data_IF_343650954756
#
_entry.id   IF_343650954756
#
_cell.length_a   1.000
_cell.length_b   1.000
_cell.length_c   1.000
_cell.angle_alpha   90.00
_cell.angle_beta   90.00
_cell.angle_gamma   90.00
#
_symmetry.space_group_name_H-M   'P 1'
#
loop_
_entity.id
_entity.type
_entity.pdbx_description
1 polymer ?
#
# COMPACT_ATOMS: atom_id res chain seq x y z
N UNK A 1 0.56 -23.92 -3.52
CA UNK A 1 1.32 -23.03 -3.90
C UNK A 1 0.39 -22.07 -4.99
N UNK A 2 0.31 -22.98 -6.23
CA UNK A 2 0.05 -22.27 -7.45
C UNK A 2 -1.49 -22.58 -7.23
N UNK A 3 -2.08 -23.80 -6.68
CA UNK A 3 -3.77 -23.89 -7.14
C UNK A 3 -4.09 -22.60 -5.61
N UNK A 4 -3.63 -22.38 -4.33
CA UNK A 4 -3.94 -21.37 -3.62
C UNK A 4 -3.62 -19.89 -4.37
N UNK A 5 -3.28 -19.23 -4.77
CA UNK A 5 -2.96 -18.53 -5.51
C UNK A 5 -4.02 -18.75 -6.36
N UNK A 6 -4.35 -19.08 -7.31
CA UNK A 6 -5.63 -19.44 -8.51
C UNK A 6 -6.90 -19.10 -7.87
N UNK A 7 -7.17 -19.56 -6.55
CA UNK A 7 -8.41 -19.28 -5.68
C UNK A 7 -8.95 -18.41 -5.40
N UNK A 8 -7.13 -17.78 -4.85
CA UNK A 8 -7.49 -15.83 -4.35
C UNK A 8 -7.58 -15.17 -5.48
N UNK A 9 -6.96 -15.52 -6.56
CA UNK A 9 -7.01 -14.86 -8.05
C UNK A 9 -8.47 -14.97 -8.61
N UNK A 10 -9.10 -15.86 -8.70
CA UNK A 10 -11.11 -15.83 -8.20
C UNK A 10 -11.81 -14.98 -7.60
N UNK A 11 -11.20 -15.08 -6.32
CA UNK A 11 -11.84 -13.84 -5.67
C UNK A 11 -11.64 -12.54 -5.56
N UNK A 12 -10.40 -11.84 -6.58
CA UNK A 12 -10.40 -10.85 -7.22
C UNK A 12 -10.10 -10.93 -8.79
N UNK A 13 -10.93 -10.73 -9.39
CA UNK A 13 -10.60 -11.61 -10.52
C UNK A 13 -9.40 -10.17 -11.39
N UNK A 14 -9.71 -8.91 -11.29
CA UNK A 14 -8.90 -7.93 -11.33
C UNK A 14 -7.45 -8.54 -11.26
N UNK A 15 -6.88 -8.69 -10.06
CA UNK A 15 -5.38 -9.06 -9.68
C UNK A 15 -5.11 -10.22 -11.08
N UNK A 16 -3.67 -9.79 -11.32
CA UNK A 16 -2.58 -10.72 -11.81
C UNK A 16 -1.18 -11.20 -11.04
N UNK A 17 -1.29 -12.30 -11.49
CA UNK A 17 0.19 -12.97 -10.72
C UNK A 17 0.90 -12.58 -10.94
N UNK A 18 1.91 -11.92 -10.15
CA UNK A 18 2.95 -11.22 -10.36
C UNK A 18 4.58 -12.19 -9.47
N UNK A 19 4.51 -12.76 -8.86
CA UNK A 19 5.46 -13.58 -8.31
C UNK A 19 4.81 -15.24 -7.59
N UNK A 20 5.55 -16.19 -7.48
CA UNK A 20 4.76 -16.96 -6.69
C UNK A 20 3.84 -17.65 -5.65
N UNK A 21 3.92 -15.99 -4.79
CA UNK A 21 3.03 -15.80 -3.58
C UNK A 21 2.74 -14.43 -3.44
N UNK A 22 2.47 -13.50 -5.00
CA UNK A 22 1.95 -12.29 -5.04
C UNK A 22 0.49 -12.31 -5.95
N UNK A 23 -0.35 -11.07 -6.13
CA UNK A 23 -1.42 -10.67 -6.80
C UNK A 23 -1.41 -9.97 -6.78
N UNK A 24 -1.36 -8.64 -7.79
CA UNK A 24 -1.08 -7.50 -7.88
C UNK A 24 -2.08 -6.81 -9.18
N UNK A 25 -2.89 -5.22 -9.17
CA UNK A 25 -3.13 -5.02 -10.33
C UNK A 25 -2.01 -3.55 -10.02
N UNK A 26 -2.38 -2.94 -11.38
CA UNK A 26 -1.87 -1.05 -11.47
C UNK A 26 -2.99 -1.00 -11.17
N UNK A 27 -2.73 0.42 -10.19
CA UNK A 27 -3.64 1.44 -9.96
C UNK A 27 -2.96 2.56 -9.90
N UNK A 28 -2.43 3.02 -11.16
CA UNK A 28 -2.81 4.49 -11.25
C UNK A 28 -0.80 4.89 -11.41
N UNK A 29 -0.68 5.06 -10.33
CA UNK A 29 0.58 5.49 -9.50
C UNK A 29 1.52 4.55 -8.43
N UNK A 30 0.18 3.41 -8.25
CA UNK A 30 0.69 2.39 -7.37
C UNK A 30 0.56 0.68 -7.72
N UNK A 31 1.05 -0.22 -7.52
CA UNK A 31 0.28 -1.30 -7.50
C UNK A 31 -0.48 -2.09 -6.27
N UNK A 32 -1.48 -2.42 -6.17
CA UNK A 32 -2.19 -3.19 -5.08
C UNK A 32 -2.30 -4.55 -5.43
N UNK A 33 -2.68 -5.10 -4.09
CA UNK A 33 -3.04 -6.63 -4.24
C UNK A 33 -2.76 -7.10 -3.00
N UNK A 34 -2.48 -8.33 -3.19
CA UNK A 34 -2.41 -9.67 -2.51
C UNK A 34 -0.63 -9.95 -2.29
N UNK A 35 -0.69 -10.71 -1.05
CA UNK A 35 0.91 -11.56 -0.59
C UNK A 35 0.33 -12.07 0.53
N UNK A 36 0.60 -13.22 -0.24
CA UNK A 36 0.59 -15.03 0.35
C UNK A 36 1.83 -15.00 1.17
N UNK A 37 1.70 -15.02 2.06
CA UNK A 37 2.88 -14.88 3.15
C UNK A 37 3.14 -16.07 3.96
N UNK A 38 3.72 -17.37 3.92
CA UNK A 38 4.74 -17.66 4.35
C UNK A 38 4.13 -18.30 5.21
N UNK A 39 4.16 -18.45 6.91
CA UNK A 39 4.15 -18.36 7.87
C UNK A 39 4.44 -19.77 8.63
N UNK A 40 4.72 -20.19 9.77
CA UNK A 40 5.11 -20.93 10.30
C UNK A 40 5.48 -22.40 9.17
N UNK A 41 5.82 -23.63 9.64
CA UNK A 41 6.12 -24.52 8.46
C UNK A 41 5.11 -25.13 7.32
N UNK A 42 3.75 -25.03 8.07
CA UNK A 42 2.73 -25.16 7.33
C UNK A 42 1.55 -24.35 7.13
N UNK A 43 1.63 -23.25 7.44
CA UNK A 43 0.59 -21.93 7.36
C UNK A 43 0.96 -21.23 6.32
N UNK A 44 0.03 -20.11 5.26
CA UNK A 44 -0.17 -18.77 5.16
C UNK A 44 -1.08 -17.49 5.68
N UNK A 45 -0.35 -16.69 5.56
CA UNK A 45 -1.64 -15.85 5.79
C UNK A 45 -1.33 -14.88 4.38
N UNK A 46 -2.55 -13.61 4.58
CA UNK A 46 -2.92 -13.07 3.79
C UNK A 46 -2.74 -11.81 4.10
N UNK A 47 -2.10 -10.74 3.17
CA UNK A 47 -1.39 -9.31 3.23
C UNK A 47 -2.03 -8.47 2.07
N UNK A 48 -2.97 -7.79 2.32
CA UNK A 48 -2.89 -6.28 1.68
C UNK A 48 -1.64 -5.73 1.47
N UNK A 49 -1.08 -5.48 0.48
CA UNK A 49 -0.09 -4.58 0.11
C UNK A 49 -0.28 -3.48 -1.03
N UNK A 50 0.07 -2.40 -0.97
CA UNK A 50 0.42 -1.02 -1.94
C UNK A 50 1.63 -0.71 -2.17
N UNK A 51 2.44 -0.77 -3.00
CA UNK A 51 3.72 -0.85 -3.50
C UNK A 51 4.02 0.60 -4.29
N UNK A 52 4.67 1.45 -4.66
CA UNK A 52 5.16 2.74 -4.86
C UNK A 52 5.71 2.13 -5.97
N UNK A 53 4.82 3.25 -7.29
CA UNK A 53 5.70 3.34 -8.36
C UNK A 53 6.35 4.42 -8.76
N UNK A 54 6.57 5.96 -7.69
CA UNK A 54 7.45 6.64 -8.20
C UNK A 54 8.64 6.54 -7.39
N UNK A 55 8.91 5.98 -7.02
CA UNK A 55 10.33 5.49 -6.76
C UNK A 55 11.15 5.04 -8.11
N UNK A 56 12.75 6.37 -7.56
CA UNK A 56 13.69 5.87 -8.50
C UNK A 56 14.40 4.56 -8.26
N UNK A 57 14.47 4.41 -7.19
CA UNK A 57 15.49 2.71 -6.82
C UNK A 57 14.70 1.63 -6.92
N UNK A 58 14.56 0.80 -7.92
CA UNK A 58 13.67 -0.37 -8.01
C UNK A 58 13.58 -1.05 -6.52
N UNK A 59 14.61 -1.10 -5.76
CA UNK A 59 14.62 -2.02 -4.20
C UNK A 59 13.39 -1.23 -3.46
N UNK A 60 13.42 0.31 -3.49
CA UNK A 60 12.57 0.92 -2.52
C UNK A 60 11.11 1.07 -3.08
N UNK A 61 10.53 0.08 -4.36
CA UNK A 61 9.62 -0.11 -4.88
C UNK A 61 9.24 -1.74 -4.37
N UNK A 62 9.74 -2.29 -4.05
CA UNK A 62 9.69 -3.68 -3.43
C UNK A 62 8.76 -3.16 -1.44
N UNK A 63 9.19 -2.30 -1.07
CA UNK A 63 8.76 -1.35 0.48
C UNK A 63 7.70 -1.08 0.51
N UNK A 64 6.52 -1.50 0.77
CA UNK A 64 5.17 -1.26 0.87
C UNK A 64 4.60 -0.24 1.67
N UNK A 65 4.05 0.75 0.78
CA UNK A 65 3.59 2.27 1.68
C UNK A 65 3.20 1.57 2.97
N UNK A 66 2.08 0.86 2.35
CA UNK A 66 1.39 0.04 3.54
C UNK A 66 1.05 -1.30 3.11
N UNK A 67 1.20 -2.40 4.73
CA UNK A 67 0.32 -3.73 4.41
C UNK A 67 -0.22 -3.82 5.88
N UNK A 68 -1.21 -4.74 5.27
CA UNK A 68 -2.52 -5.31 6.86
C UNK A 68 -2.57 -6.48 6.54
N UNK A 69 -2.58 -7.47 7.19
CA UNK A 69 -2.82 -8.74 7.23
C UNK A 69 -4.73 -8.69 7.13
N UNK A 70 -5.24 -10.14 6.82
CA UNK A 70 -6.42 -10.06 6.81
C UNK A 70 -6.61 -10.78 8.34
N UNK A 71 -8.22 -10.37 8.65
CA UNK A 71 -8.17 -10.36 9.85
C UNK A 71 -9.66 -11.79 10.24
N UNK A 72 -10.08 -12.47 11.19
CA UNK A 72 -10.76 -13.16 10.98
C UNK A 72 -12.11 -12.25 11.62
N UNK A 73 -13.42 -13.40 11.60
CA UNK A 73 -14.74 -12.42 12.02
C UNK A 73 -14.54 -12.03 14.00
N UNK A 74 -13.55 -12.47 14.57
CA UNK A 74 -13.12 -12.23 15.69
C UNK A 74 -11.84 -11.18 16.08
N UNK A 75 -11.74 -10.66 14.72
CA UNK A 75 -10.67 -8.96 15.10
C UNK A 75 -9.00 -10.49 15.27
N UNK A 76 -8.83 -11.45 14.98
CA UNK A 76 -7.77 -12.23 15.30
C UNK A 76 -7.00 -12.18 13.66
N UNK A 77 -5.62 -12.75 13.84
CA UNK A 77 -5.12 -12.61 12.16
C UNK A 77 -5.28 -13.98 11.99
N UNK A 78 -6.21 -13.84 10.61
CA UNK A 78 -6.65 -15.45 10.00
C UNK A 78 -5.43 -16.04 9.15
N UNK A 79 -5.09 -17.11 10.17
CA UNK A 79 -3.65 -18.14 9.49
C UNK A 79 -4.72 -19.22 9.08
N UNK A 80 -3.86 -19.64 7.47
CA UNK A 80 -4.70 -20.57 6.63
C UNK A 80 -3.52 -21.83 6.65
N UNK A 81 -3.91 -22.87 7.33
CA UNK A 81 -2.94 -23.96 7.08
C UNK A 81 -3.08 -24.52 5.77
N UNK A 82 -1.58 -24.86 5.53
CA UNK A 82 -2.17 -25.02 3.87
C UNK A 82 -2.71 -26.37 3.18
N UNK A 83 -2.70 -27.63 4.16
CA UNK A 83 -3.55 -28.98 4.39
C UNK A 83 -5.07 -28.53 4.79
N UNK A 84 -5.32 -27.71 5.12
CA UNK A 84 -7.07 -27.25 5.14
C UNK A 84 -7.32 -26.01 4.54
N UNK A 85 -6.73 -25.47 3.58
CA UNK A 85 -7.13 -24.63 2.24
C UNK A 85 -8.46 -24.91 2.06
N UNK A 86 -8.82 -25.88 1.68
CA UNK A 86 -10.38 -26.15 0.84
C UNK A 86 -11.60 -25.83 2.02
N UNK A 87 -10.94 -25.94 3.35
CA UNK A 87 -12.03 -25.63 4.20
C UNK A 87 -12.01 -24.51 5.15
N UNK A 88 -11.26 -23.58 5.11
CA UNK A 88 -10.56 -22.34 5.79
C UNK A 88 -10.95 -21.27 4.13
N UNK A 89 -10.17 -21.50 3.29
CA UNK A 89 -10.98 -20.28 2.09
C UNK A 89 -11.97 -19.77 2.22
N UNK A 90 -13.09 -20.37 2.00
CA UNK A 90 -14.55 -20.09 2.02
C UNK A 90 -14.69 -19.07 3.18
N UNK A 91 -14.25 -19.38 4.44
CA UNK A 91 -14.59 -18.04 5.43
C UNK A 91 -13.28 -17.00 4.92
N UNK A 92 -12.09 -17.38 4.40
CA UNK A 92 -11.09 -16.47 4.83
C UNK A 92 -11.29 -15.34 3.46
N UNK A 93 -11.79 -15.85 2.70
CA UNK A 93 -12.21 -15.12 1.21
C UNK A 93 -13.66 -14.35 1.37
N UNK A 94 -14.08 -14.84 2.16
CA UNK A 94 -15.56 -13.53 2.58
C UNK A 94 -15.25 -12.69 3.39
N UNK A 95 -14.10 -12.88 4.22
CA UNK A 95 -13.25 -11.80 5.23
C UNK A 95 -12.88 -11.23 4.16
N UNK A 96 -11.70 -11.37 3.45
CA UNK A 96 -11.03 -10.25 2.45
C UNK A 96 -12.04 -9.36 1.79
N UNK A 97 -12.89 -10.19 1.18
CA UNK A 97 -14.02 -9.51 0.17
C UNK A 97 -14.26 -7.54 1.07
N UNK A 98 -14.65 -8.34 2.54
CA UNK A 98 -15.12 -7.40 3.05
C UNK A 98 -14.33 -6.09 3.72
N UNK A 99 -12.94 -6.87 4.09
CA UNK A 99 -11.65 -5.57 4.24
C UNK A 99 -11.40 -5.11 3.48
N UNK A 100 -11.00 -6.05 2.15
CA UNK A 100 -10.24 -5.58 0.71
C UNK A 100 -10.61 -4.98 -0.61
N UNK A 101 -12.16 -5.60 -0.71
CA UNK A 101 -12.78 -5.36 -1.88
C UNK A 101 -13.05 -4.16 -2.32
N UNK A 102 -13.01 -3.18 -1.51
CA UNK A 102 -13.24 -1.80 -1.58
C UNK A 102 -11.79 -1.19 -2.41
N UNK A 103 -10.76 -1.84 -2.31
CA UNK A 103 -9.26 -1.56 -3.16
C UNK A 103 -8.96 -2.27 -3.86
N UNK A 104 -9.79 -3.53 -3.96
CA UNK A 104 -9.55 -4.31 -4.95
C UNK A 104 -10.66 -4.66 -6.18
N UNK A 105 -10.92 -3.30 -6.51
CA UNK A 105 -12.31 -3.12 -7.78
C UNK A 105 -11.81 -2.50 -8.90
N UNK A 106 -11.90 -2.06 -10.37
CA UNK A 106 -11.99 -1.90 -11.20
C UNK A 106 -11.57 -0.08 -10.96
N UNK A 107 -12.49 0.44 -10.32
CA UNK A 107 -12.62 1.99 -10.44
C UNK A 107 -12.21 2.10 -8.70
N UNK A 108 -11.33 2.59 -8.07
CA UNK A 108 -11.31 3.00 -6.53
C UNK A 108 -11.31 4.19 -6.65
N UNK A 109 -12.22 4.69 -6.09
CA UNK A 109 -12.38 6.26 -5.35
C UNK A 109 -10.83 6.56 -4.64
N UNK A 110 -10.80 7.76 -4.57
CA UNK A 110 -9.67 8.80 -4.02
C UNK A 110 -9.92 8.69 -2.40
N UNK A 111 -11.71 8.74 -2.52
CA UNK A 111 -11.91 9.01 -1.11
C UNK A 111 -12.09 7.51 -0.12
N UNK A 112 -12.12 6.58 -0.56
CA UNK A 112 -12.17 5.07 -0.16
C UNK A 112 -10.48 4.98 0.30
N UNK A 113 -9.39 5.15 -0.83
CA UNK A 113 -8.04 5.12 -0.44
C UNK A 113 -7.75 5.80 0.41
N UNK A 114 -8.38 7.12 0.78
CA UNK A 114 -7.52 7.82 2.18
C UNK A 114 -8.37 7.20 2.84
N UNK A 115 -9.11 6.73 3.26
CA UNK A 115 -9.89 5.85 4.33
C UNK A 115 -9.87 5.00 5.28
N UNK A 116 -9.33 4.03 3.47
CA UNK A 116 -8.32 2.93 4.38
C UNK A 116 -7.41 2.89 4.67
N UNK A 117 -6.83 4.44 4.19
CA UNK A 117 -5.09 4.28 4.90
C UNK A 117 -5.50 5.23 6.22
N UNK A 118 -6.32 5.93 7.05
CA UNK A 118 -7.15 6.32 7.90
C UNK A 118 -7.11 5.69 9.01
N UNK A 119 -7.71 4.72 8.70
CA UNK A 119 -8.60 3.56 9.38
C UNK A 119 -7.30 2.72 10.11
N UNK A 120 -6.01 2.12 8.77
CA UNK A 120 -5.19 1.93 9.25
C UNK A 120 -4.05 2.44 10.07
N UNK A 121 -4.01 4.01 10.07
CA UNK A 121 -2.98 4.66 10.55
C UNK A 121 -3.76 4.99 12.29
N UNK A 122 -5.01 4.58 12.31
CA UNK A 122 -5.74 4.52 13.66
C UNK A 122 -4.97 3.13 14.60
N UNK A 123 -4.65 2.25 13.87
CA UNK A 123 -4.39 0.52 14.48
C UNK A 123 -2.69 0.62 14.61
N UNK A 124 -2.09 2.07 14.43
CA UNK A 124 -0.63 2.11 14.35
C UNK A 124 -0.55 2.21 16.34
N UNK A 125 0.47 1.00 16.60
CA UNK A 125 0.86 0.76 18.28
C UNK A 125 0.96 1.75 19.02
N UNK A 126 1.86 3.33 18.10
CA UNK A 126 2.39 4.26 18.37
C UNK A 126 2.04 5.38 17.51
N UNK A 127 1.25 6.08 18.07
CA UNK A 127 -0.35 6.85 17.29
C UNK A 127 1.05 7.94 16.46
N UNK A 128 1.54 8.73 16.86
CA UNK A 128 2.99 9.33 16.26
C UNK A 128 4.02 9.45 15.93
N UNK A 129 4.01 7.74 15.45
CA UNK A 129 5.40 7.27 15.58
C UNK A 129 5.88 7.53 13.74
N UNK A 130 7.15 7.98 13.88
CA UNK A 130 7.65 8.03 12.21
C UNK A 130 8.03 7.12 11.48
N UNK A 131 8.39 5.92 11.59
CA UNK A 131 8.51 5.23 11.08
C UNK A 131 7.53 4.36 10.05
N UNK A 132 6.18 4.93 10.70
CA UNK A 132 4.33 4.40 10.33
C UNK A 132 4.09 5.87 9.10
N UNK A 133 4.27 6.75 9.91
CA UNK A 133 3.89 8.01 9.11
C UNK A 133 4.41 8.72 8.12
N UNK A 134 6.01 8.50 7.99
CA UNK A 134 6.52 8.67 6.70
C UNK A 134 5.92 8.44 5.44
N UNK A 135 5.67 7.07 5.67
CA UNK A 135 5.21 6.50 4.14
C UNK A 135 3.78 6.76 3.99
N UNK A 136 2.93 7.09 4.58
CA UNK A 136 1.83 7.71 4.41
C UNK A 136 1.66 8.97 3.83
N UNK A 137 2.44 9.75 4.43
CA UNK A 137 2.66 11.62 3.59
C UNK A 137 3.19 11.23 2.56
N UNK A 138 4.11 10.19 2.24
CA UNK A 138 4.36 10.37 0.59
C UNK A 138 3.33 9.66 0.08
N UNK A 139 2.80 8.95 0.16
CA UNK A 139 1.48 8.49 -0.41
C UNK A 139 0.47 9.53 -0.87
N UNK A 140 0.09 9.92 0.28
CA UNK A 140 -0.81 11.13 0.37
C UNK A 140 -0.58 12.52 -0.66
N UNK A 141 0.85 12.83 -0.45
CA UNK A 141 1.62 14.05 -1.99
C UNK A 141 1.48 13.08 -2.95
N UNK A 142 2.03 12.17 -3.31
CA UNK A 142 1.60 11.86 -4.72
C UNK A 142 0.21 11.52 -5.39
N UNK A 143 -0.31 10.74 -4.23
CA UNK A 143 -1.83 10.84 -4.63
C UNK A 143 -2.43 12.52 -4.77
N UNK A 144 -2.16 13.55 -4.07
CA UNK A 144 -2.08 15.11 -4.33
C UNK A 144 -2.19 14.98 -5.64
N UNK A 145 -0.36 14.92 -6.16
CA UNK A 145 0.06 15.61 -7.08
C UNK A 145 0.11 14.89 -8.24
N UNK A 146 -0.66 13.34 -8.64
CA UNK A 146 -0.75 12.83 -8.96
C UNK A 146 -2.46 13.23 -10.11
N UNK A 147 -3.15 13.49 -8.82
CA UNK A 147 -4.53 14.01 -9.51
C UNK A 147 -4.46 15.57 -9.64
N UNK A 148 -3.44 15.96 -9.46
CA UNK A 148 -3.44 17.23 -9.77
C UNK A 148 -4.52 18.42 -8.20
N UNK A 149 -4.79 17.45 -7.33
CA UNK A 149 -5.24 18.59 -6.28
C UNK A 149 -4.36 18.99 -5.16
N UNK A 150 -4.35 20.86 -5.71
CA UNK A 150 -3.74 21.71 -5.15
C UNK A 150 -4.41 21.57 -3.72
N UNK A 151 -5.69 21.54 -3.42
CA UNK A 151 -6.16 21.66 -2.11
C UNK A 151 -6.20 20.93 -1.04
N UNK A 152 -6.30 19.52 -1.48
CA UNK A 152 -4.83 18.01 -1.06
C UNK A 152 -3.70 17.83 -0.94
N UNK A 153 -3.08 18.71 -1.66
CA UNK A 153 -1.66 18.38 -1.22
C UNK A 153 -1.40 19.62 -0.16
N UNK A 154 -2.70 20.81 -0.15
CA UNK A 154 -2.09 22.17 0.86
C UNK A 154 -2.42 21.23 1.80
N UNK A 155 -3.42 20.06 2.37
CA UNK A 155 -4.09 19.96 3.39
C UNK A 155 -3.13 18.91 4.10
N UNK A 156 -2.52 18.32 3.29
CA UNK A 156 -1.23 17.04 3.50
C UNK A 156 -0.01 17.96 3.93
N UNK A 157 0.25 18.45 3.17
CA UNK A 157 1.00 19.59 3.83
C UNK A 157 0.96 20.09 5.14
N UNK A 158 -0.19 20.40 5.48
CA UNK A 158 -0.95 20.95 6.57
C UNK A 158 -0.67 19.89 7.67
N UNK A 159 -1.35 18.68 7.38
CA UNK A 159 -1.38 17.11 8.10
C UNK A 159 0.49 16.80 8.98
N UNK A 160 1.64 17.19 8.15
CA UNK A 160 2.89 16.99 8.32
C UNK A 160 3.66 18.04 8.84
N UNK A 161 3.20 19.33 8.85
CA UNK A 161 3.21 20.68 10.17
C UNK A 161 3.14 20.12 11.17
N UNK A 162 1.79 19.59 11.54
CA UNK A 162 0.98 18.99 13.04
C UNK A 162 2.06 18.00 13.28
N UNK A 163 1.63 16.94 12.77
CA UNK A 163 2.58 15.41 12.65
C UNK A 163 3.77 15.82 13.44
N UNK A 164 4.81 16.49 12.87
CA UNK A 164 6.07 16.14 12.84
C UNK A 164 6.66 17.02 14.26
N UNK A 165 5.68 18.01 14.84
CA UNK A 165 5.61 18.47 16.54
C UNK A 165 5.53 17.05 17.51
N UNK A 166 5.42 16.48 17.16
CA UNK A 166 5.16 15.34 18.02
C UNK A 166 6.39 14.02 17.88
N UNK A 167 7.38 14.53 17.19
CA UNK A 167 8.36 13.80 16.57
C UNK A 167 9.61 14.36 16.99
N UNK A 168 10.51 13.89 18.47
CA UNK A 168 11.84 14.16 19.51
C UNK A 168 12.50 14.28 17.98
N UNK A 169 13.09 15.08 18.01
CA UNK A 169 14.18 15.45 16.84
C UNK A 169 15.64 14.22 17.07
N UNK A 170 15.96 14.29 18.29
CA UNK A 170 17.28 13.35 18.09
C UNK A 170 16.87 11.81 17.80
N UNK A 171 15.99 11.47 18.08
CA UNK A 171 15.20 9.97 17.62
C UNK A 171 14.63 10.08 16.49
N UNK A 172 14.69 11.51 16.04
CA UNK A 172 14.02 11.39 14.39
C UNK A 172 15.48 11.02 13.58
N UNK A 173 16.10 12.31 14.09
CA UNK A 173 17.48 12.23 13.23
C UNK A 173 18.73 10.84 13.41
N UNK A 174 18.14 10.24 14.92
CA UNK A 174 19.08 8.35 14.30
C UNK A 174 18.05 7.58 13.51
N UNK A 175 16.67 7.74 13.35
CA UNK A 175 16.25 7.00 12.44
C UNK A 175 16.48 7.18 11.47
N UNK A 176 16.34 8.73 10.78
CA UNK A 176 16.25 8.97 9.27
C UNK A 176 17.52 9.37 8.38
N UNK A 177 18.18 9.57 9.62
CA UNK A 177 19.99 10.00 9.35
C UNK A 177 20.01 11.24 9.06
N UNK A 178 18.70 12.33 9.28
CA UNK A 178 18.57 13.67 8.89
C UNK A 178 17.79 14.45 9.92
N UNK A 179 17.89 15.52 9.75
CA UNK A 179 16.67 16.53 10.89
C UNK A 179 15.13 16.04 10.19
N UNK A 180 14.54 16.69 10.75
CA UNK A 180 13.32 16.91 10.20
C UNK A 180 12.84 17.90 9.32
N UNK A 181 13.40 19.09 9.27
CA UNK A 181 13.52 19.96 8.00
C UNK A 181 13.80 19.51 7.00
N UNK A 182 15.17 18.75 6.82
CA UNK A 182 15.26 18.17 5.65
C UNK A 182 14.99 16.90 4.88
N UNK A 183 14.69 15.84 5.83
CA UNK A 183 13.37 15.26 5.41
C UNK A 183 12.10 15.73 4.74
N UNK A 184 11.58 16.87 5.31
CA UNK A 184 10.54 17.12 4.82
C UNK A 184 10.65 17.79 3.39
N UNK A 185 12.09 18.99 3.57
CA UNK A 185 12.12 19.38 2.14
C UNK A 185 12.23 18.30 1.19
N UNK A 186 13.22 17.44 1.24
CA UNK A 186 13.13 16.02 0.76
C UNK A 186 11.39 15.11 -0.06
N UNK A 187 11.28 15.20 1.08
CA UNK A 187 9.57 14.78 1.03
C UNK A 187 8.79 15.56 -0.08
N UNK A 188 9.05 17.06 0.25
CA UNK A 188 8.20 17.73 -0.78
C UNK A 188 8.63 18.14 -2.05
N UNK A 189 9.85 18.05 -2.35
CA UNK A 189 10.58 18.01 -3.44
C UNK A 189 10.31 16.92 -4.44
N UNK A 190 10.24 15.88 -3.71
CA UNK A 190 10.26 14.62 -4.60
C UNK A 190 8.71 14.55 -5.17
N UNK A 191 7.60 15.53 -4.79
CA UNK A 191 6.44 15.51 -5.48
C UNK A 191 5.98 16.53 -5.45
N UNK A 192 6.83 17.56 -6.19
CA UNK A 192 6.74 18.90 -6.42
C UNK A 192 6.44 19.21 -8.21
N UNK A 193 7.61 18.48 -8.62
CA UNK A 193 7.22 18.64 -10.26
C UNK A 193 6.62 17.37 -10.64
N UNK A 194 5.07 17.45 -11.03
CA UNK A 194 4.03 16.53 -11.37
C UNK A 194 5.13 15.59 -12.88
N UNK A 195 4.75 16.40 -13.87
CA UNK A 195 5.72 15.60 -15.05
C UNK A 195 6.38 14.94 -14.75
N UNK A 196 7.66 15.10 -13.76
CA UNK A 196 9.01 14.28 -13.42
C UNK A 196 8.07 13.03 -12.54
N UNK A 197 7.51 13.49 -11.72
CA UNK A 197 6.81 12.31 -11.06
C UNK A 197 5.81 11.27 -11.90
N UNK A 198 5.11 11.40 -12.81
CA UNK A 198 4.56 11.51 -13.90
C UNK A 198 5.37 9.84 -15.01
N UNK A 199 6.73 10.84 -15.23
CA UNK A 199 7.50 10.30 -16.04
C UNK A 199 7.99 9.10 -15.59
N UNK A 200 8.65 8.89 -14.02
CA UNK A 200 8.95 8.06 -13.08
C UNK A 200 7.90 7.31 -12.95
N UNK A 201 6.40 7.38 -12.95
CA UNK A 201 5.46 6.12 -12.93
C UNK A 201 5.58 5.49 -13.98
N UNK A 202 5.39 5.90 -15.20
CA UNK A 202 5.27 5.43 -16.95
C UNK A 202 6.37 4.59 -16.89
N UNK A 203 7.65 4.87 -16.36
CA UNK A 203 9.01 4.42 -16.82
C UNK A 203 8.64 2.89 -15.66
N UNK A 204 8.11 3.12 -14.99
CA UNK A 204 7.89 2.17 -13.48
C UNK A 204 7.19 0.99 -13.94
N UNK A 205 5.88 1.66 -14.56
CA UNK A 205 5.16 0.93 -15.22
C UNK A 205 5.37 -0.10 -16.29
N UNK A 206 6.09 0.57 -17.24
CA UNK A 206 7.06 -0.02 -18.08
C UNK A 206 7.63 -1.72 -18.34
N UNK A 207 7.84 -1.54 -16.87
CA UNK A 207 8.62 -3.00 -16.85
C UNK A 207 7.40 -4.50 -16.79
N UNK A 208 8.84 -4.81 -17.74
CA UNK A 208 7.73 -6.16 -18.03
C UNK A 208 7.15 -6.91 -17.32
N UNK A 209 7.27 -7.31 -15.74
CA UNK A 209 6.60 -7.96 -14.96
C UNK A 209 5.13 -6.83 -14.60
N UNK A 210 5.25 -5.45 -14.33
CA UNK A 210 4.35 -4.91 -14.08
C UNK A 210 3.48 -4.67 -15.15
N UNK A 211 3.67 -4.45 -16.78
CA UNK A 211 3.07 -4.78 -17.87
C UNK A 211 2.11 -4.95 -17.73
N UNK A 212 2.25 -6.17 -18.02
CA UNK A 212 1.32 -7.66 -18.12
C UNK A 212 0.15 -7.38 -16.54
N UNK A 213 0.77 -6.71 -15.66
CA UNK A 213 -0.57 -6.77 -14.62
C UNK A 213 -1.97 -5.68 -15.41
N UNK A 214 -3.42 -6.35 -14.12
CA UNK A 214 -4.51 -5.76 -14.90
C UNK A 214 -4.42 -4.23 -14.62
N UNK A 215 -4.79 -3.85 -14.95
CA UNK A 215 -5.12 -2.00 -14.62
C UNK A 215 -6.41 -1.54 -13.62
N UNK A 216 -6.12 -1.00 -12.63
CA UNK A 216 -7.47 -0.03 -12.27
C UNK A 216 -7.17 1.34 -12.27
N UNK A 217 -8.28 1.96 -12.21
CA UNK A 217 -8.02 3.32 -11.80
C UNK A 217 -8.33 4.15 -10.65
N UNK A 218 -7.60 5.33 -10.44
CA UNK A 218 -8.42 5.97 -9.18
C UNK A 218 -8.86 7.73 -9.47
N UNK A 219 -10.00 7.51 -9.39
CA UNK A 219 -10.94 8.35 -9.56
C UNK A 219 -10.99 9.66 -8.33
N UNK A 220 -11.46 10.58 -8.34
CA UNK A 220 -11.66 11.75 -7.22
C UNK A 220 -13.54 10.90 -6.63
#
# INVERSE_FOLDING_TARGET
MKQILNDWQGVFPILSPHTASTLYMKADFVLIGLRLEKVMSDAYRVVLECLPLWEQEKSRMKVPVFSWELYDKKGMQFFIKTSLHEYLFPTAAECAKEQFGMLLKDNILSGDLCECIRKASLAFATQHNPTNWHRIFAFKLALASYLNDARFLAEVKQEIEKEIRHWDSARFSALFLKSKEEWKADLYRQFEDREALLERIHANMDDKKIARLKSSHISL
#
